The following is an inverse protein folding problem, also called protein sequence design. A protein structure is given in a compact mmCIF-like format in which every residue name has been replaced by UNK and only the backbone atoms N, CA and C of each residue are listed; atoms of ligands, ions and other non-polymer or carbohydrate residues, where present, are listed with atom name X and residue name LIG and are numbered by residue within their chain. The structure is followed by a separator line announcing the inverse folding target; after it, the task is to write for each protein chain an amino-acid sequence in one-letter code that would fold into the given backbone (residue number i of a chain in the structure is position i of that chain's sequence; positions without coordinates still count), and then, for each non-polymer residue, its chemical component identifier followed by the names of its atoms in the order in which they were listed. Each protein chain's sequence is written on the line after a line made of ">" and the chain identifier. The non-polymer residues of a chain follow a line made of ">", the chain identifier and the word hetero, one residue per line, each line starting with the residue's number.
data_IF_231620212461
#
_entry.id   IF_231620212461
#
_cell.length_a   1.000
_cell.length_b   1.000
_cell.length_c   1.000
_cell.angle_alpha   90.00
_cell.angle_beta   90.00
_cell.angle_gamma   90.00
#
_symmetry.space_group_name_H-M   'P 1'
#
loop_
_entity.id
_entity.type
_entity.pdbx_description
1 polymer ?
#
# COMPACT_ATOMS: atom_id res chain seq x y z
N UNK A 1 6.62 5.83 -4.61
CA UNK A 1 6.34 6.24 -3.38
C UNK A 1 7.68 7.81 -3.37
N UNK A 2 7.25 8.62 -3.86
CA UNK A 2 7.92 10.05 -3.78
C UNK A 2 7.09 11.21 -4.39
N UNK A 3 6.23 11.68 -3.22
CA UNK A 3 5.48 12.89 -3.81
C UNK A 3 3.76 12.04 -3.92
N UNK A 4 3.13 13.55 -4.39
CA UNK A 4 1.67 13.21 -4.24
C UNK A 4 1.04 11.98 -4.87
N UNK A 5 2.08 11.19 -5.88
CA UNK A 5 1.14 10.30 -6.38
C UNK A 5 1.91 9.42 -6.88
N UNK A 6 1.72 8.03 -7.02
CA UNK A 6 2.90 6.40 -7.52
C UNK A 6 2.61 5.97 -8.70
N UNK A 7 3.30 6.25 -9.81
CA UNK A 7 3.58 5.83 -10.41
C UNK A 7 3.71 4.31 -11.21
N UNK A 8 3.17 3.32 -11.91
CA UNK A 8 3.47 2.11 -12.57
C UNK A 8 3.69 1.98 -14.18
N UNK A 9 4.79 1.12 -14.77
CA UNK A 9 4.69 0.80 -16.01
C UNK A 9 5.22 -0.93 -15.70
N UNK A 10 4.56 -0.97 -16.92
CA UNK A 10 4.77 -2.77 -17.62
C UNK A 10 5.53 -2.79 -18.72
N UNK A 11 5.91 -3.78 -18.77
CA UNK A 11 7.44 -4.37 -20.24
C UNK A 11 6.25 -4.12 -21.30
N UNK A 12 4.74 -4.11 -21.85
CA UNK A 12 4.17 -3.83 -22.58
C UNK A 12 4.02 -2.51 -22.70
N UNK A 13 4.72 -1.33 -22.22
CA UNK A 13 4.29 0.20 -22.17
C UNK A 13 3.00 0.56 -21.58
N UNK A 14 2.17 -0.52 -21.11
CA UNK A 14 0.80 -0.14 -20.20
C UNK A 14 1.56 0.67 -18.91
N UNK A 15 0.77 2.07 -18.29
CA UNK A 15 1.18 2.78 -17.45
C UNK A 15 0.28 3.35 -16.69
N UNK A 16 0.18 3.60 -14.92
CA UNK A 16 -0.98 4.33 -14.45
C UNK A 16 -0.44 4.94 -13.38
N UNK A 17 -1.37 5.44 -12.64
CA UNK A 17 -1.21 6.27 -11.76
C UNK A 17 -1.60 5.39 -10.01
N UNK A 18 -1.19 6.23 -9.29
CA UNK A 18 -1.86 5.60 -7.49
C UNK A 18 -1.88 6.48 -7.38
N UNK A 19 -3.45 7.48 -7.00
CA UNK A 19 -3.77 8.71 -6.59
C UNK A 19 -3.96 8.62 -5.04
N UNK A 20 -3.92 7.07 -4.23
CA UNK A 20 -3.92 7.08 -3.43
C UNK A 20 -3.74 8.07 -1.77
N UNK A 21 -4.71 8.45 -0.95
CA UNK A 21 -4.05 9.34 -0.20
C UNK A 21 -2.78 9.44 0.72
N UNK A 22 -1.45 9.90 0.86
CA UNK A 22 -0.31 9.21 2.00
C UNK A 22 -0.01 10.38 3.02
N UNK A 23 0.93 10.10 3.43
CA UNK A 23 1.01 10.71 4.64
C UNK A 23 1.98 11.98 4.27
N UNK A 24 2.07 13.55 5.00
CA UNK A 24 2.91 14.33 4.22
C UNK A 24 4.52 14.12 4.06
N UNK A 25 5.52 13.42 4.84
CA UNK A 25 6.56 12.77 4.78
C UNK A 25 7.00 11.70 4.90
N UNK A 26 7.90 11.04 3.41
CA UNK A 26 8.47 10.43 4.39
C UNK A 26 8.96 9.99 5.34
N UNK A 27 8.95 8.52 6.11
CA UNK A 27 9.65 8.15 6.92
C UNK A 27 10.33 7.46 6.97
N UNK A 28 11.77 6.83 7.98
CA UNK A 28 12.99 6.29 7.38
C UNK A 28 12.14 4.36 7.53
N UNK A 29 12.55 4.21 6.98
CA UNK A 29 11.70 2.08 6.46
C UNK A 29 10.34 2.33 6.06
N UNK A 30 9.95 3.47 5.32
CA UNK A 30 8.77 3.23 4.26
C UNK A 30 8.89 2.03 3.34
N UNK A 31 10.24 2.01 2.66
CA UNK A 31 10.80 1.37 1.63
C UNK A 31 10.77 -0.15 1.87
N UNK A 32 11.08 -1.07 2.93
CA UNK A 32 11.08 -1.61 4.07
C UNK A 32 9.34 -2.80 3.53
N UNK A 33 8.77 -1.56 4.08
CA UNK A 33 7.58 -2.20 3.78
C UNK A 33 6.60 -2.23 2.61
N UNK A 34 7.11 -1.38 1.69
CA UNK A 34 6.38 -1.29 0.12
C UNK A 34 7.40 -2.78 0.26
N UNK A 35 8.64 -3.05 0.14
CA UNK A 35 8.93 -4.13 -0.28
C UNK A 35 8.39 -5.56 0.03
N UNK A 36 8.03 -5.69 1.46
CA UNK A 36 7.51 -6.72 2.59
C UNK A 36 6.19 -7.16 1.66
N UNK A 37 5.32 -5.64 1.52
CA UNK A 37 3.96 -5.89 0.86
C UNK A 37 4.41 -6.12 -0.52
N UNK A 38 4.80 -6.04 -1.13
CA UNK A 38 5.01 -6.20 -3.18
C UNK A 38 5.59 -7.71 -3.15
N UNK A 39 6.56 -8.23 -2.01
CA UNK A 39 6.21 -9.89 -1.62
C UNK A 39 5.61 -10.61 -1.79
N UNK A 40 4.46 -10.10 -0.99
CA UNK A 40 3.31 -10.65 -0.24
C UNK A 40 2.03 -10.42 -1.48
N UNK A 41 1.80 -9.80 -1.78
CA UNK A 41 0.95 -9.49 -2.89
C UNK A 41 1.33 -10.16 -4.17
N UNK A 42 2.79 -9.76 -4.51
CA UNK A 42 3.21 -10.50 -5.78
C UNK A 42 2.95 -12.33 -5.63
N UNK A 43 2.85 -12.44 -4.19
CA UNK A 43 3.04 -14.45 -4.81
C UNK A 43 1.61 -14.31 -4.67
N UNK A 44 0.49 -13.67 -3.83
CA UNK A 44 -0.96 -14.47 -3.78
C UNK A 44 -1.29 -13.73 -5.32
N UNK A 45 -1.14 -12.64 -5.74
CA UNK A 45 -1.49 -12.67 -7.74
C UNK A 45 -0.94 -13.96 -8.41
N UNK A 46 0.34 -14.25 -8.39
CA UNK A 46 0.60 -15.61 -8.65
C UNK A 46 -0.58 -16.94 -8.56
N UNK A 47 -1.06 -16.99 -6.97
CA UNK A 47 -1.98 -18.20 -6.90
C UNK A 47 -2.98 -17.68 -7.67
N UNK A 48 -3.62 -16.49 -7.91
CA UNK A 48 -4.83 -16.51 -8.23
C UNK A 48 -4.86 -15.69 -9.64
N UNK A 49 -3.61 -15.95 -10.45
CA UNK A 49 -3.31 -15.55 -11.92
C UNK A 49 -3.47 -14.06 -12.11
N UNK A 50 -3.34 -12.92 -11.58
CA UNK A 50 -3.27 -11.32 -11.46
C UNK A 50 -2.09 -11.16 -11.94
N UNK A 51 -2.22 -9.74 -12.72
CA UNK A 51 -1.13 -9.30 -13.00
C UNK A 51 0.19 -8.79 -12.03
N UNK A 52 1.48 -8.94 -12.40
CA UNK A 52 2.41 -7.92 -12.06
C UNK A 52 1.91 -6.57 -11.38
N UNK A 53 1.15 -5.99 -12.21
CA UNK A 53 0.99 -4.39 -12.42
C UNK A 53 -0.17 -4.86 -10.83
N UNK A 54 -0.97 -5.59 -10.93
CA UNK A 54 -1.92 -5.18 -9.97
C UNK A 54 -1.14 -5.57 -8.68
N UNK A 55 -0.51 -6.78 -8.64
CA UNK A 55 0.36 -6.86 -7.43
C UNK A 55 1.18 -4.89 -6.99
N UNK A 56 1.99 -4.69 -8.00
CA UNK A 56 2.29 -3.33 -7.65
C UNK A 56 1.67 -2.47 -7.39
N UNK A 57 0.31 -2.07 -8.05
CA UNK A 57 -0.39 -1.07 -7.60
C UNK A 57 -1.25 -1.62 -6.29
N UNK A 58 -1.37 -2.58 -6.01
CA UNK A 58 -2.21 -3.12 -5.01
C UNK A 58 -0.98 -2.72 -3.31
N UNK A 59 0.48 -2.60 -3.60
CA UNK A 59 1.42 -2.53 -2.52
C UNK A 59 1.60 -1.32 -2.30
N UNK A 60 1.52 -0.24 -3.24
CA UNK A 60 1.49 0.99 -3.22
C UNK A 60 0.45 1.87 -2.66
N UNK A 61 -0.85 1.21 -3.19
CA UNK A 61 -2.10 1.87 -2.38
C UNK A 61 -2.11 1.57 -0.74
N UNK A 62 -1.75 0.41 -0.10
CA UNK A 62 -1.42 -0.66 1.33
C UNK A 62 -0.80 0.71 1.60
N UNK A 63 0.83 0.45 1.29
CA UNK A 63 1.32 1.83 2.08
C UNK A 63 1.23 2.76 1.90
N UNK A 64 0.36 3.83 0.72
CA UNK A 64 0.06 5.12 1.11
C UNK A 64 -1.11 5.10 2.21
N UNK A 65 -1.78 3.90 2.07
CA UNK A 65 -3.24 3.96 3.14
C UNK A 65 -2.39 3.89 4.61
N UNK A 66 -1.83 2.81 4.64
CA UNK A 66 -0.76 3.07 5.87
C UNK A 66 -0.30 4.22 6.43
N UNK A 67 0.26 4.73 5.22
CA UNK A 67 1.04 6.07 6.18
C UNK A 67 0.14 7.16 6.01
N UNK A 68 -1.11 7.69 5.39
CA UNK A 68 -2.09 8.48 5.47
C UNK A 68 -2.83 8.15 7.14
N UNK A 69 -3.00 6.71 7.31
CA UNK A 69 -4.41 6.63 8.09
C UNK A 69 -3.26 6.71 9.40
N UNK A 70 -1.52 6.33 9.87
CA UNK A 70 -1.01 6.82 10.79
C UNK A 70 -0.80 8.03 10.89
N UNK A 71 -0.63 8.85 10.03
CA UNK A 71 -0.44 10.12 10.13
C UNK A 71 -1.82 10.82 10.39
N UNK A 72 -3.03 10.65 10.09
CA UNK A 72 -4.33 11.31 10.73
C UNK A 72 -4.28 10.75 12.27
N UNK A 73 -4.09 9.69 12.69
CA UNK A 73 -3.81 9.83 14.19
C UNK A 73 -2.77 9.95 14.95
N UNK A 74 -1.70 10.43 14.70
CA UNK A 74 -0.64 11.09 15.57
C UNK A 74 -0.31 12.13 15.25
N UNK A 75 -0.44 13.12 14.22
CA UNK A 75 -0.92 14.25 13.90
C UNK A 75 0.47 14.96 13.69
N UNK A 76 1.35 13.96 13.43
CA UNK A 76 2.81 14.33 13.27
C UNK A 76 3.64 13.78 12.42
N UNK A 77 4.35 14.01 11.87
CA UNK A 77 5.74 12.99 11.04
C UNK A 77 5.91 11.46 11.42
N UNK A 78 5.45 10.76 10.71
CA UNK A 78 5.30 9.47 10.85
C UNK A 78 6.51 8.31 10.60
N UNK A 79 6.87 7.31 11.28
CA UNK A 79 7.71 6.66 11.49
C UNK A 79 7.40 4.80 10.91
N UNK A 80 8.50 4.03 10.48
CA UNK A 80 7.89 2.73 10.08
C UNK A 80 7.12 1.83 11.07
N UNK A 81 7.52 2.19 12.12
CA UNK A 81 6.47 1.59 13.11
C UNK A 81 5.14 1.93 13.46
N UNK A 82 5.12 3.79 13.14
CA UNK A 82 3.81 4.05 13.21
C UNK A 82 2.69 3.38 11.97
N UNK A 83 3.00 3.33 10.89
CA UNK A 83 2.40 2.80 9.65
C UNK A 83 2.06 0.67 9.58
N UNK A 84 3.54 0.42 10.25
CA UNK A 84 3.21 -1.34 10.75
C UNK A 84 2.30 -1.69 11.88
N UNK A 85 2.24 -0.67 13.25
CA UNK A 85 0.81 -0.70 14.12
C UNK A 85 -0.56 -0.50 12.98
N UNK A 86 -0.77 0.02 12.21
CA UNK A 86 -2.06 0.11 11.28
C UNK A 86 -2.23 -0.82 10.40
N UNK A 87 -1.37 -2.13 10.11
CA UNK A 87 -1.75 -2.91 9.12
C UNK A 87 -2.55 -4.25 9.91
N UNK A 88 -2.97 -4.54 11.21
CA UNK A 88 -3.76 -5.44 11.46
C UNK A 88 -5.29 -4.66 11.58
N UNK A 89 -5.34 -3.47 11.75
CA UNK A 89 -6.59 -2.50 11.51
C UNK A 89 -7.15 -2.32 10.01
N UNK A 90 -6.14 -2.05 9.25
CA UNK A 90 -6.41 -2.10 7.75
C UNK A 90 -7.10 -3.17 7.15
N UNK A 91 -6.26 -4.19 7.59
CA UNK A 91 -6.51 -5.51 6.91
C UNK A 91 -7.89 -6.33 7.18
N UNK A 92 -8.89 -6.29 8.69
CA UNK A 92 -9.02 -6.24 9.22
C UNK A 92 -10.81 -5.80 8.68
N UNK A 93 -10.28 -4.30 8.08
CA UNK A 93 -11.75 -3.50 7.30
C UNK A 93 -11.52 -3.69 6.29
N UNK A 94 -10.61 -3.83 5.03
CA UNK A 94 -10.88 -4.45 3.93
C UNK A 94 -11.39 -5.79 3.77
N UNK A 95 -11.11 -6.94 4.56
CA UNK A 95 -12.16 -8.34 5.42
C UNK A 95 -13.41 -7.96 5.11
N UNK A 96 -13.59 -7.12 6.25
CA UNK A 96 -15.33 -6.40 6.47
C UNK A 96 -15.87 -6.13 4.93
N UNK A 97 -15.13 -5.46 4.38
CA UNK A 97 -15.77 -4.45 3.03
C UNK A 97 -16.21 -5.25 1.91
N UNK A 98 -15.14 -5.99 1.83
CA UNK A 98 -15.12 -7.09 0.80
C UNK A 98 -15.41 -8.42 1.01
N UNK A 99 -15.19 -9.08 2.24
CA UNK A 99 -15.87 -10.76 2.21
C UNK A 99 -16.61 -10.78 3.46
N UNK A 100 -16.59 -10.54 3.96
CA UNK A 100 -18.14 -10.45 5.02
C UNK A 100 -19.49 -10.02 3.61
N UNK A 101 -20.06 -10.75 3.13
CA UNK A 101 -21.74 -10.49 3.31
C UNK A 101 -22.16 -11.12 4.39
N UNK A 102 -22.88 -10.54 5.11
CA UNK A 102 -24.42 -10.75 6.11
C UNK A 102 -24.89 -12.00 5.08
#
# INVERSE_FOLDING_TARGET
>A
MKGEKDYYRTVDDHSGEIDEKAGLRRCGGQGDILAGALGTTLHWAKLVNVSIAEACVASSFLVRYLSNKAFEKIGRSVEAPDMISEIPDTLRNIERVYFRHD
#
